data_IF_230562291916
#
_entry.id   IF_230562291916
#
_cell.length_a   1.000
_cell.length_b   1.000
_cell.length_c   1.000
_cell.angle_alpha   90.00
_cell.angle_beta   90.00
_cell.angle_gamma   90.00
#
_symmetry.space_group_name_H-M   'P 1'
#
loop_
_entity.id
_entity.type
_entity.pdbx_description
1 polymer ?
#
# COMPACT_ATOMS: atom_id res chain seq x y z
N UNK A 1 -10.77 5.56 3.32
CA UNK A 1 -9.66 5.96 1.92
C UNK A 1 -8.46 6.83 3.11
N UNK A 2 -8.91 7.73 3.86
CA UNK A 2 -7.99 8.77 5.03
C UNK A 2 -7.18 7.89 5.27
N UNK A 3 -6.94 6.56 5.79
CA UNK A 3 -5.48 5.75 6.27
C UNK A 3 -4.96 5.79 5.20
N UNK A 4 -5.72 4.83 3.73
CA UNK A 4 -4.81 4.86 2.62
C UNK A 4 -3.36 6.20 2.24
N UNK A 5 -4.42 7.51 2.12
CA UNK A 5 -3.64 8.54 1.89
C UNK A 5 -2.61 8.76 2.98
N UNK A 6 -2.90 8.80 3.94
CA UNK A 6 -1.74 8.87 5.20
C UNK A 6 -0.72 7.67 4.52
N UNK A 7 -0.78 6.62 4.53
CA UNK A 7 -0.04 5.29 4.16
C UNK A 7 0.58 5.96 3.09
N UNK A 8 -0.13 5.98 1.90
CA UNK A 8 0.74 5.97 1.03
C UNK A 8 1.60 7.93 1.01
N UNK A 9 1.15 8.82 1.79
CA UNK A 9 1.58 10.01 1.96
C UNK A 9 2.87 9.82 2.57
N UNK A 10 3.47 9.22 3.36
CA UNK A 10 4.23 8.56 4.09
C UNK A 10 5.53 7.65 4.22
N UNK A 11 4.53 6.11 3.58
CA UNK A 11 5.71 5.15 3.54
C UNK A 11 5.83 5.02 1.86
N UNK A 12 4.75 5.27 0.98
CA UNK A 12 5.00 5.11 -0.76
C UNK A 12 5.89 6.57 -1.00
N UNK A 13 5.13 7.78 -0.89
CA UNK A 13 5.96 9.03 -1.78
C UNK A 13 7.47 9.02 -1.13
N UNK A 14 7.70 8.85 -0.19
CA UNK A 14 9.17 9.32 0.17
C UNK A 14 10.32 7.48 -0.38
N UNK A 15 9.58 6.93 -0.81
CA UNK A 15 10.42 5.65 -0.98
C UNK A 15 11.04 5.32 -2.48
N UNK A 16 12.25 5.15 -2.56
CA UNK A 16 12.58 5.41 -4.00
C UNK A 16 12.31 4.11 -5.17
N UNK A 17 11.55 2.84 -4.66
CA UNK A 17 10.76 1.63 -4.72
C UNK A 17 9.98 0.81 -4.02
N UNK A 18 9.16 0.03 -4.90
CA UNK A 18 8.16 -1.31 -4.16
C UNK A 18 9.70 -2.20 -2.49
N UNK A 19 10.45 -2.05 -3.30
CA UNK A 19 11.40 -3.06 -2.23
C UNK A 19 11.83 -2.10 -1.29
N UNK A 20 11.86 -0.79 -1.00
CA UNK A 20 11.92 0.00 0.15
C UNK A 20 10.75 0.14 0.73
N UNK A 21 9.55 0.64 0.30
CA UNK A 21 8.16 0.11 0.86
C UNK A 21 7.88 -1.76 1.86
N UNK A 22 8.63 -2.57 0.98
CA UNK A 22 8.67 -4.19 1.47
C UNK A 22 9.32 -3.68 2.85
N UNK A 23 10.85 -3.34 2.80
CA UNK A 23 11.70 -3.15 3.89
C UNK A 23 11.27 -2.70 5.05
N UNK A 24 10.81 -1.53 4.61
CA UNK A 24 9.95 -0.43 5.74
C UNK A 24 8.90 -1.58 6.62
N UNK A 25 8.64 -1.85 5.82
CA UNK A 25 7.01 -2.97 6.24
C UNK A 25 7.50 -4.47 6.92
N UNK A 26 8.83 -4.47 6.62
CA UNK A 26 9.56 -5.60 7.42
C UNK A 26 9.95 -5.64 8.82
N UNK A 27 10.75 -4.19 8.53
CA UNK A 27 11.01 -3.34 9.89
C UNK A 27 10.05 -2.97 11.27
N UNK A 28 8.53 -3.22 10.46
CA UNK A 28 7.54 -2.59 11.78
C UNK A 28 7.01 -3.87 11.80
N UNK A 29 6.97 -5.12 11.17
CA UNK A 29 6.75 -6.37 11.39
C UNK A 29 7.67 -6.91 12.27
N UNK A 30 8.83 -6.72 12.77
CA UNK A 30 9.74 -7.48 13.54
C UNK A 30 9.28 -7.30 14.71
N UNK A 31 8.59 -5.70 15.11
CA UNK A 31 8.19 -6.10 16.39
C UNK A 31 6.46 -5.89 16.54
N UNK A 32 5.88 -5.74 15.36
CA UNK A 32 3.97 -6.15 15.81
C UNK A 32 3.32 -6.52 14.06
N UNK A 33 2.84 -6.91 13.87
CA UNK A 33 2.23 -7.00 12.06
C UNK A 33 0.87 -6.22 12.42
N UNK A 34 0.19 -5.71 14.06
CA UNK A 34 -0.65 -4.77 13.55
C UNK A 34 -1.02 -3.83 12.86
N UNK A 35 0.41 -2.70 12.76
CA UNK A 35 0.32 -1.64 11.71
C UNK A 35 -0.07 -2.28 10.42
N UNK A 36 1.04 -3.32 9.69
CA UNK A 36 1.50 -3.39 8.45
C UNK A 36 -0.36 -4.27 8.19
N UNK A 37 -0.90 -4.72 9.30
CA UNK A 37 -2.19 -5.54 9.02
C UNK A 37 -3.65 -4.56 8.89
N UNK A 38 -3.61 -3.48 9.76
CA UNK A 38 -4.68 -2.24 9.55
C UNK A 38 -4.09 -1.16 7.88
N UNK A 39 -2.85 -1.72 7.53
CA UNK A 39 -2.71 -0.86 6.31
C UNK A 39 -3.23 -1.01 4.93
N UNK A 40 -2.82 -2.98 5.32
CA UNK A 40 -3.22 -3.88 4.26
C UNK A 40 -4.76 -3.85 4.26
N UNK A 41 -5.52 -4.15 5.23
CA UNK A 41 -7.06 -3.91 5.25
C UNK A 41 -7.74 -2.32 4.56
N UNK A 42 -7.16 -1.23 5.18
CA UNK A 42 -7.03 0.26 4.67
C UNK A 42 -6.90 -0.07 2.94
N UNK A 43 -6.26 -0.75 2.20
CA UNK A 43 -5.61 -0.59 0.73
C UNK A 43 -6.95 -2.06 0.37
N UNK A 44 -7.14 -2.78 0.96
CA UNK A 44 -7.81 -3.98 0.30
C UNK A 44 -9.67 -3.42 0.78
N UNK A 45 -10.02 -2.59 1.79
CA UNK A 45 -11.16 -1.59 1.73
C UNK A 45 -11.46 -0.78 0.19
N UNK A 46 -10.09 0.13 0.05
CA UNK A 46 -10.22 1.14 -0.84
C UNK A 46 -10.41 0.27 -2.61
N UNK A 47 -9.77 -1.05 -2.43
CA UNK A 47 -9.91 -1.97 -3.86
C UNK A 47 -11.02 -2.39 -4.05
N UNK A 48 -11.49 -2.89 -3.04
CA UNK A 48 -13.51 -3.37 -2.97
C UNK A 48 -14.24 -2.49 -3.19
N UNK A 49 -14.32 -1.18 -2.84
CA UNK A 49 -15.26 0.15 -3.13
C UNK A 49 -15.51 0.68 -4.16
N UNK A 50 -16.50 1.11 -4.96
CA UNK A 50 -16.63 1.61 -6.38
C UNK A 50 -16.53 2.99 -5.84
N UNK A 51 -15.17 3.97 -6.34
CA UNK A 51 -15.21 5.12 -6.29
C UNK A 51 -15.41 5.88 -7.60
N UNK A 52 -15.43 7.63 -7.43
CA UNK A 52 -15.95 8.33 -8.79
C UNK A 52 -14.22 8.35 -9.33
N UNK A 53 -14.70 8.24 -10.88
CA UNK A 53 -13.77 8.16 -11.87
C UNK A 53 -12.50 9.25 -11.45
N UNK A 54 -11.07 8.46 -11.34
CA UNK A 54 -10.14 9.42 -10.99
C UNK A 54 -9.73 9.54 -9.84
N UNK A 55 -10.86 8.94 -8.66
CA UNK A 55 -10.54 9.27 -7.60
C UNK A 55 -9.00 7.87 -7.14
N UNK A 56 -8.77 6.97 -7.80
CA UNK A 56 -7.37 6.00 -7.09
C UNK A 56 -6.35 6.57 -7.97
N UNK A 57 -6.41 6.89 -9.52
CA UNK A 57 -5.60 8.05 -9.85
C UNK A 57 -5.14 9.23 -9.05
N UNK A 58 -5.62 10.24 -8.33
CA UNK A 58 -5.50 11.15 -7.26
C UNK A 58 -4.77 10.52 -6.10
N UNK A 59 -5.62 9.27 -5.70
CA UNK A 59 -4.41 9.20 -4.37
C UNK A 59 -3.71 8.30 -4.64
N UNK A 60 -2.97 7.24 -5.79
CA UNK A 60 -1.66 7.10 -6.14
C UNK A 60 -0.72 8.37 -6.79
N UNK A 61 -1.16 8.80 -7.86
CA UNK A 61 -0.22 9.91 -8.07
C UNK A 61 0.15 11.22 -7.35
N UNK A 62 -1.14 11.77 -6.80
CA UNK A 62 -1.54 12.89 -5.89
C UNK A 62 -0.67 13.18 -4.68
N UNK A 63 -1.49 11.93 -3.68
CA UNK A 63 -0.98 11.64 -2.79
C UNK A 63 0.20 10.99 -2.12
N UNK A 64 -0.06 9.12 -2.80
CA UNK A 64 1.60 8.88 -3.15
C UNK A 64 2.83 9.39 -3.41
N UNK A 65 2.59 10.16 -5.07
CA UNK A 65 3.97 11.17 -5.45
C UNK A 65 4.49 9.96 -6.38
N UNK A 66 3.19 8.85 -7.09
CA UNK A 66 3.83 7.66 -7.50
C UNK A 66 3.40 7.62 -9.28
N UNK A 67 4.02 8.43 -10.02
CA UNK A 67 3.59 8.59 -11.65
C UNK A 67 3.60 6.69 -11.68
N UNK A 68 2.45 6.92 -12.81
CA UNK A 68 1.77 5.62 -13.24
C UNK A 68 2.00 5.31 -14.71
N UNK A 69 2.29 4.42 -15.28
CA UNK A 69 3.04 4.57 -16.95
C UNK A 69 1.68 5.03 -17.94
N UNK A 70 0.62 4.29 -17.31
CA UNK A 70 -1.04 4.55 -17.41
C UNK A 70 -2.06 5.61 -16.36
N UNK A 71 -1.98 7.12 -16.46
CA UNK A 71 -2.82 7.50 -15.58
C UNK A 71 -4.19 7.11 -15.83
N UNK A 72 -4.70 5.96 -15.62
CA UNK A 72 -5.93 5.44 -15.14
C UNK A 72 -5.94 5.34 -13.94
N UNK A 73 -7.59 5.12 -13.76
CA UNK A 73 -7.58 4.30 -12.16
C UNK A 73 -7.62 2.73 -11.96
N UNK A 74 -7.30 2.14 -13.22
CA UNK A 74 -7.53 0.72 -13.23
C UNK A 74 -5.98 0.45 -12.79
N UNK A 75 -5.29 1.35 -13.57
CA UNK A 75 -3.00 1.20 -13.23
C UNK A 75 -3.27 1.49 -11.82
N UNK A 76 -4.14 2.31 -11.20
CA UNK A 76 -3.81 2.95 -10.28
C UNK A 76 -4.25 1.63 -9.24
N UNK A 77 -5.15 1.46 -9.38
CA UNK A 77 -5.93 -0.19 -8.44
C UNK A 77 -4.51 -1.17 -8.89
N UNK A 78 -4.75 -1.49 -10.05
CA UNK A 78 -2.75 -2.07 -9.98
C UNK A 78 -1.85 -2.15 -9.34
N UNK A 79 -1.69 -0.55 -9.15
CA UNK A 79 -0.48 -0.18 -8.12
C UNK A 79 -0.44 -0.52 -7.20
N UNK A 80 -1.96 -0.66 -6.03
CA UNK A 80 -2.56 -0.74 -4.84
C UNK A 80 -2.23 -2.08 -4.52
N UNK A 81 -3.09 -2.84 -5.39
CA UNK A 81 -3.07 -4.24 -5.42
C UNK A 81 -1.77 -5.02 -5.49
N UNK A 82 -0.30 -4.34 -6.32
CA UNK A 82 1.06 -5.06 -5.66
C UNK A 82 1.41 -4.65 -4.03
N UNK A 83 1.04 -3.69 -3.84
CA UNK A 83 1.40 -2.62 -2.50
C UNK A 83 0.37 -3.76 -1.41
N UNK A 84 -0.46 -4.16 -1.71
CA UNK A 84 -1.30 -5.36 -0.61
C UNK A 84 -0.87 -6.05 -0.87
N UNK A 85 -0.15 -6.64 -2.00
CA UNK A 85 0.51 -8.17 -2.02
C UNK A 85 1.78 -7.92 -1.47
N UNK A 86 2.66 -7.03 -1.48
CA UNK A 86 4.09 -6.93 -0.50
C UNK A 86 3.83 -7.18 1.17
N UNK A 87 2.71 -6.22 1.47
CA UNK A 87 1.93 -6.41 3.13
C UNK A 87 1.63 -7.88 3.32
N UNK A 88 0.94 -8.32 2.61
CA UNK A 88 0.33 -10.00 3.16
C UNK A 88 1.35 -10.46 3.04
N UNK A 89 2.78 -10.46 2.01
CA UNK A 89 3.88 -11.47 2.03
C UNK A 89 4.61 -11.29 3.82
N UNK A 90 4.86 -9.76 3.98
CA UNK A 90 5.27 -9.03 4.95
C UNK A 90 4.83 -9.77 5.94
N UNK A 91 3.64 -9.81 6.16
CA UNK A 91 2.78 -10.40 7.31
C UNK A 91 2.81 -11.84 7.79
N UNK A 92 3.11 -12.39 6.26
CA UNK A 92 3.04 -14.23 6.42
C UNK A 92 4.30 -14.58 7.03
N UNK A 93 5.59 -13.78 6.31
CA UNK A 93 6.59 -14.33 6.90
C UNK A 93 7.07 -13.74 8.39
N UNK A 94 6.89 -12.71 8.99
CA UNK A 94 6.79 -12.47 10.45
C UNK A 94 6.02 -13.72 11.10
N UNK A 95 5.05 -13.74 10.74
CA UNK A 95 3.57 -14.67 11.34
C UNK A 95 4.71 -16.19 11.58
N UNK A 96 5.59 -16.74 10.58
CA UNK A 96 6.25 -18.12 10.44
C UNK A 96 7.42 -17.60 11.46
N UNK A 97 7.81 -16.52 11.31
CA UNK A 97 8.98 -16.49 12.64
C UNK A 97 8.71 -16.63 13.86
N UNK A 98 7.47 -16.33 14.47
CA UNK A 98 6.82 -16.70 15.93
C UNK A 98 6.59 -18.14 15.71
N UNK A 99 6.51 -18.68 15.49
CA UNK A 99 6.27 -20.11 15.64
C UNK A 99 7.43 -20.98 15.29
#
# INVERSE_FOLDING_TARGET
MEKVRLFLGIEVADAASLDEVRWEAQQVALTTTRGVRQDLTAIESVLAEQHAPGALLHLVEGYGNRRLPESTDEAAAAFLAQVAGILRSVIAEAEQRTT
#
